data_IF_408397044920
#
_entry.id   IF_408397044920
#
_cell.length_a   1.000
_cell.length_b   1.000
_cell.length_c   1.000
_cell.angle_alpha   90.00
_cell.angle_beta   90.00
_cell.angle_gamma   90.00
#
_symmetry.space_group_name_H-M   'P 1'
#
loop_
_entity.id
_entity.type
_entity.pdbx_description
1 polymer ?
#
# COMPACT_ATOMS: atom_id res chain seq x y z
N UNK A 1 5.44 -40.77 22.76
CA UNK A 1 6.63 -40.22 21.99
C UNK A 1 5.70 -39.68 21.20
N UNK A 2 6.16 -37.57 20.83
CA UNK A 2 6.02 -36.70 20.48
C UNK A 2 5.65 -36.86 19.00
N UNK A 3 5.16 -36.48 18.27
CA UNK A 3 5.21 -36.30 16.49
C UNK A 3 4.66 -35.28 16.44
N UNK A 4 5.39 -34.10 15.93
CA UNK A 4 5.48 -32.23 15.69
C UNK A 4 4.47 -32.44 14.28
N UNK A 5 3.73 -31.95 14.71
CA UNK A 5 3.37 -30.28 13.47
C UNK A 5 3.81 -31.20 11.55
N UNK A 6 2.68 -30.69 10.73
CA UNK A 6 2.32 -29.86 10.01
C UNK A 6 1.11 -29.03 9.85
N UNK A 7 1.10 -28.16 10.01
CA UNK A 7 0.20 -27.18 9.73
C UNK A 7 -0.08 -26.80 8.47
N UNK A 8 -0.24 -27.73 7.24
CA UNK A 8 -0.15 -27.01 5.48
C UNK A 8 -1.30 -25.86 5.61
N UNK A 9 -1.43 -24.92 6.17
CA UNK A 9 -2.61 -24.43 5.66
C UNK A 9 -1.82 -24.09 4.51
N UNK A 10 -2.69 -24.62 3.18
CA UNK A 10 -3.22 -23.67 1.98
C UNK A 10 -3.95 -22.59 2.22
N UNK A 11 -2.68 -21.82 1.76
CA UNK A 11 -3.19 -20.41 1.36
C UNK A 11 -3.59 -20.13 0.15
N UNK A 12 -4.80 -20.56 -0.33
CA UNK A 12 -4.86 -20.20 -1.87
C UNK A 12 -5.29 -18.67 -0.99
N UNK A 13 -4.32 -18.29 -1.68
CA UNK A 13 -4.40 -16.77 -2.63
C UNK A 13 -5.11 -16.41 -3.73
N UNK A 14 -6.40 -16.41 -3.71
CA UNK A 14 -6.99 -15.70 -4.59
C UNK A 14 -6.64 -14.29 -4.92
N UNK A 15 -6.12 -14.11 -5.75
CA UNK A 15 -5.57 -13.18 -6.31
C UNK A 15 -6.35 -12.18 -6.77
N UNK A 16 -7.17 -11.55 -6.29
CA UNK A 16 -8.33 -10.39 -6.32
C UNK A 16 -7.23 -9.32 -7.30
N UNK A 17 -7.71 -9.77 -8.33
CA UNK A 17 -7.75 -8.37 -8.89
C UNK A 17 -8.46 -8.02 -9.24
N UNK A 18 -8.86 -7.28 -8.51
CA UNK A 18 -10.07 -5.66 -8.42
C UNK A 18 -9.76 -5.28 -8.91
N UNK A 19 -9.72 -5.90 -10.27
CA UNK A 19 -10.21 -4.56 -11.59
C UNK A 19 -11.74 -3.89 -11.11
N UNK A 20 -11.37 -3.56 -10.62
CA UNK A 20 -12.59 -2.26 -9.99
C UNK A 20 -12.83 -1.11 -10.33
N UNK A 21 -13.01 -0.55 -11.56
CA UNK A 21 -12.99 1.16 -11.45
C UNK A 21 -12.48 1.96 -10.23
N UNK A 22 -11.48 2.40 -10.11
CA UNK A 22 -10.51 3.19 -9.19
C UNK A 22 -10.97 4.50 -9.27
N UNK A 23 -12.18 4.86 -9.01
CA UNK A 23 -12.70 6.47 -8.36
C UNK A 23 -11.94 6.95 -7.24
N UNK A 24 -11.60 6.11 -6.25
CA UNK A 24 -10.74 6.48 -5.30
C UNK A 24 -9.19 6.83 -5.50
N UNK A 25 -9.09 8.14 -5.18
CA UNK A 25 -7.69 8.01 -5.08
C UNK A 25 -6.47 7.60 -4.49
N UNK A 26 -7.49 7.21 -3.05
CA UNK A 26 -6.69 5.95 -2.32
C UNK A 26 -6.42 4.66 -2.39
N UNK A 27 -7.00 4.48 -3.33
CA UNK A 27 -7.55 2.69 -3.79
C UNK A 27 -6.23 2.83 -5.25
N UNK A 28 -5.95 3.89 -5.74
CA UNK A 28 -5.37 4.26 -7.16
C UNK A 28 -3.62 3.94 -6.61
N UNK A 29 -3.63 4.81 -5.54
CA UNK A 29 -2.54 4.99 -4.90
C UNK A 29 -1.81 3.79 -3.92
N UNK A 30 -2.61 2.93 -2.91
CA UNK A 30 -2.60 1.31 -2.77
C UNK A 30 -1.90 0.76 -3.87
N UNK A 31 -3.11 0.66 -5.01
CA UNK A 31 -2.39 -0.64 -5.94
C UNK A 31 -0.98 -0.01 -6.89
N UNK A 32 -1.05 1.51 -6.69
CA UNK A 32 0.59 1.60 -6.79
C UNK A 32 1.40 1.29 -6.10
N UNK A 33 1.20 1.66 -4.65
CA UNK A 33 2.71 1.55 -3.52
C UNK A 33 2.84 -0.05 -3.61
N UNK A 34 1.51 -1.28 -3.82
CA UNK A 34 2.19 -2.36 -3.66
C UNK A 34 2.76 -2.83 -4.57
N UNK A 35 2.33 -2.30 -5.91
CA UNK A 35 3.28 -2.46 -7.34
C UNK A 35 4.76 -2.62 -7.27
N UNK A 36 5.01 -1.65 -6.67
CA UNK A 36 6.74 -0.81 -6.29
C UNK A 36 7.13 -1.48 -5.08
N UNK A 37 6.06 -1.76 -3.86
CA UNK A 37 6.65 -2.49 -2.85
C UNK A 37 6.93 -3.98 -3.71
N UNK A 38 6.32 -5.35 -3.95
CA UNK A 38 6.16 -6.08 -4.77
C UNK A 38 7.43 -6.01 -5.64
N UNK A 39 7.67 -5.51 -6.48
CA UNK A 39 8.87 -5.00 -7.45
C UNK A 39 10.19 -5.00 -6.57
N UNK A 40 10.10 -4.45 -5.22
CA UNK A 40 11.55 -3.90 -4.64
C UNK A 40 11.45 -5.56 -3.43
N UNK A 41 10.52 -6.42 -2.97
CA UNK A 41 10.00 -7.14 -1.61
C UNK A 41 10.39 -8.89 -2.06
N UNK A 42 9.34 -8.19 -3.33
CA UNK A 42 8.71 -9.63 -3.55
C UNK A 42 7.73 -10.70 -2.55
N UNK A 43 7.67 -9.67 -1.68
CA UNK A 43 6.18 -10.38 -0.23
C UNK A 43 4.65 -9.54 -0.44
N UNK A 44 4.18 -9.89 -1.15
CA UNK A 44 2.66 -9.19 -1.30
C UNK A 44 2.13 -8.99 -0.34
N UNK A 45 1.45 -9.78 1.05
CA UNK A 45 1.04 -9.84 2.03
C UNK A 45 1.52 -8.63 2.95
N UNK A 46 3.25 -8.22 3.02
CA UNK A 46 3.71 -7.50 4.23
C UNK A 46 3.39 -6.09 2.62
N UNK A 47 3.22 -5.95 1.15
CA UNK A 47 3.33 -5.13 0.74
C UNK A 47 1.61 -4.62 0.78
N UNK A 48 0.76 -5.50 0.63
CA UNK A 48 -0.81 -4.95 1.10
C UNK A 48 -0.74 -4.33 2.34
N UNK A 49 -0.46 -4.83 2.66
CA UNK A 49 -0.30 -4.74 4.57
C UNK A 49 0.25 -3.15 4.92
N UNK A 50 1.41 -3.09 4.39
CA UNK A 50 1.93 -1.75 4.80
C UNK A 50 1.06 -0.38 3.52
N UNK A 51 1.17 -0.60 2.50
CA UNK A 51 0.06 0.28 1.91
C UNK A 51 -1.33 0.25 2.17
N UNK A 52 -2.14 -0.71 2.61
CA UNK A 52 -2.85 -0.27 3.14
C UNK A 52 -3.55 0.51 4.62
N UNK A 53 -2.14 -0.09 5.13
CA UNK A 53 -1.92 0.90 6.08
C UNK A 53 -1.60 2.61 6.08
N UNK A 54 -0.60 2.87 5.03
CA UNK A 54 -0.34 3.72 4.91
C UNK A 54 -1.15 5.12 3.92
N UNK A 55 -2.19 4.20 3.49
CA UNK A 55 -3.20 4.83 2.29
C UNK A 55 -4.14 5.61 3.87
N UNK A 56 -4.92 3.86 4.58
CA UNK A 56 -5.74 4.69 5.92
C UNK A 56 -4.89 6.22 6.38
N UNK A 57 -3.76 5.30 7.02
CA UNK A 57 -3.43 7.37 7.91
C UNK A 57 -3.85 8.70 7.16
N UNK A 58 -3.09 8.07 5.18
CA UNK A 58 -3.14 9.82 4.74
C UNK A 58 -5.00 9.91 4.87
N UNK A 59 -5.74 8.69 4.52
CA UNK A 59 -7.40 9.31 4.41
C UNK A 59 -8.13 9.82 5.55
N UNK A 60 -7.78 9.09 7.01
CA UNK A 60 -8.02 9.58 7.84
C UNK A 60 -6.78 11.32 8.43
N UNK A 61 -5.76 11.57 7.88
CA UNK A 61 -5.04 12.70 8.30
C UNK A 61 -5.37 13.60 6.96
N UNK A 62 -5.80 13.66 5.78
CA UNK A 62 -6.25 14.58 4.72
C UNK A 62 -7.84 14.42 3.86
N UNK A 63 -7.94 16.16 3.14
CA UNK A 63 -8.98 15.23 2.99
C UNK A 63 -9.25 14.34 1.44
N UNK A 64 -9.83 14.23 0.75
CA UNK A 64 -10.20 13.47 -0.45
C UNK A 64 -9.25 14.53 -1.81
N UNK A 65 -9.10 15.47 -1.79
CA UNK A 65 -8.98 16.56 -2.75
C UNK A 65 -7.20 16.64 -2.27
N UNK A 66 -6.39 16.62 -1.44
CA UNK A 66 -5.54 16.34 -0.67
C UNK A 66 -4.78 14.61 -1.16
N UNK A 67 -5.41 13.68 -0.88
CA UNK A 67 -5.26 12.23 -1.08
C UNK A 67 -4.80 12.08 -2.74
N UNK A 68 -5.74 13.28 -3.25
CA UNK A 68 -5.89 12.96 -4.76
C UNK A 68 -4.62 13.79 -5.26
N UNK A 69 -4.09 14.62 -4.54
CA UNK A 69 -2.55 14.71 -4.58
C UNK A 69 -1.90 14.62 -4.41
N UNK A 70 -1.35 13.60 -3.13
CA UNK A 70 -0.49 12.53 -2.95
C UNK A 70 -0.68 11.56 -4.37
N UNK A 71 -1.85 11.34 -4.65
CA UNK A 71 -1.91 10.59 -5.30
C UNK A 71 -1.42 10.75 -6.82
N UNK A 72 -1.49 11.87 -7.81
CA UNK A 72 -0.74 12.39 -8.53
C UNK A 72 0.61 12.86 -8.17
N UNK A 73 1.26 13.08 -7.16
CA UNK A 73 2.71 13.51 -7.05
C UNK A 73 2.97 11.96 -6.44
N UNK A 74 2.70 10.99 -6.82
CA UNK A 74 3.30 9.44 -6.31
C UNK A 74 3.34 9.09 -7.77
N UNK A 75 2.08 8.81 -8.21
CA UNK A 75 2.42 7.67 -9.44
C UNK A 75 2.56 8.54 -10.70
N UNK A 76 2.63 9.80 -10.70
CA UNK A 76 2.73 10.20 -11.93
C UNK A 76 4.38 11.26 -12.00
N UNK A 77 5.02 10.43 -12.54
CA UNK A 77 6.36 10.21 -11.69
C UNK A 77 7.16 12.16 -13.14
N UNK A 78 6.57 12.74 -13.38
CA UNK A 78 6.79 13.92 -14.58
C UNK A 78 5.73 15.29 -13.81
N UNK A 79 5.05 14.85 -12.77
CA UNK A 79 4.58 16.38 -11.98
C UNK A 79 5.96 16.60 -10.90
N UNK A 80 5.77 17.72 -11.02
CA UNK A 80 6.42 18.30 -9.71
C UNK A 80 5.89 18.46 -8.86
N UNK A 81 6.07 17.72 -7.42
CA UNK A 81 5.73 17.73 -5.92
C UNK A 81 5.74 19.01 -5.35
N UNK A 82 4.57 19.55 -5.51
CA UNK A 82 4.58 20.79 -5.47
C UNK A 82 4.15 20.95 -3.61
N UNK A 83 3.57 19.90 -3.40
CA UNK A 83 2.97 19.97 -1.90
C UNK A 83 3.61 18.97 -0.84
N UNK A 84 4.68 17.91 -1.48
CA UNK A 84 5.72 17.39 -0.72
C UNK A 84 4.96 15.47 -0.53
N UNK A 85 3.51 15.75 -1.27
CA UNK A 85 2.63 14.43 -1.29
C UNK A 85 3.56 12.95 -1.39
N UNK A 86 4.75 12.74 -2.34
CA UNK A 86 5.69 11.61 -2.18
C UNK A 86 6.50 11.44 -1.02
N UNK A 87 6.83 12.67 -0.20
CA UNK A 87 7.16 12.38 1.19
C UNK A 87 6.56 12.19 2.26
N UNK A 88 5.31 12.70 2.33
CA UNK A 88 4.17 12.18 3.18
C UNK A 88 3.54 11.04 3.01
N UNK A 89 3.56 10.37 1.93
CA UNK A 89 3.28 8.73 1.45
C UNK A 89 4.38 8.28 2.41
N UNK A 90 6.00 8.46 1.66
CA UNK A 90 6.85 7.76 2.48
C UNK A 90 6.72 7.57 3.97
N UNK A 91 6.50 8.47 4.59
CA UNK A 91 6.48 8.68 6.13
C UNK A 91 5.11 8.06 6.83
N UNK A 92 3.86 7.92 5.76
CA UNK A 92 3.16 7.10 6.56
C UNK A 92 3.46 5.98 6.14
N UNK A 93 4.25 5.11 5.11
CA UNK A 93 4.30 4.13 4.89
C UNK A 93 5.63 3.57 5.73
N UNK A 94 6.48 4.34 6.16
CA UNK A 94 7.56 3.88 6.84
C UNK A 94 7.12 3.61 8.63
N UNK A 95 6.09 4.41 8.84
CA UNK A 95 5.15 4.67 10.29
C UNK A 95 4.68 3.08 10.34
N UNK A 96 3.76 2.59 9.20
CA UNK A 96 3.74 1.34 9.27
C UNK A 96 4.13 0.04 9.29
N UNK A 97 5.54 0.20 9.11
CA UNK A 97 7.15 -0.46 8.51
C UNK A 97 7.12 -0.98 9.99
N UNK A 98 7.16 -0.13 11.34
CA UNK A 98 6.80 -0.02 12.30
C UNK A 98 6.15 -1.10 13.65
N UNK A 99 5.20 -1.23 12.90
CA UNK A 99 4.13 -1.62 13.44
C UNK A 99 3.93 -3.36 13.24
N UNK A 100 4.96 -3.81 12.36
CA UNK A 100 4.82 -5.24 11.80
C UNK A 100 5.89 -5.67 12.51
N UNK A 101 7.00 -5.10 13.02
CA UNK A 101 7.79 -5.77 13.40
C UNK A 101 7.69 -6.34 14.91
#
# INVERSE_FOLDING_TARGET
>A
MKIKIIFLISVLIMVSCSGGNSDSPGEALKAYCIRECVLETADAEICDTRCGCAVDKLAASTSAEGLREIERAVTQSNDPDPGGGGKLFKEAFESCAQAIE
#
